data_IF_565203191878
#
_entry.id   IF_565203191878
#
_cell.length_a   1.000
_cell.length_b   1.000
_cell.length_c   1.000
_cell.angle_alpha   90.00
_cell.angle_beta   90.00
_cell.angle_gamma   90.00
#
_symmetry.space_group_name_H-M   'P 1'
#
loop_
_entity.id
_entity.type
_entity.pdbx_description
1 polymer ?
#
# COMPACT_ATOMS: atom_id res chain seq x y z
N UNK A 1 -5.68 3.36 12.85
CA UNK A 1 -4.53 3.53 11.82
C UNK A 1 -5.15 3.12 10.53
N UNK A 2 -6.13 2.23 10.36
CA UNK A 2 -7.10 2.69 9.62
C UNK A 2 -8.55 2.72 9.68
N UNK A 3 -9.43 3.36 8.63
CA UNK A 3 -10.93 3.45 9.26
C UNK A 3 -11.60 2.85 8.02
N UNK A 4 -12.17 1.81 8.25
CA UNK A 4 -13.00 1.08 6.57
C UNK A 4 -14.23 1.71 6.77
N UNK A 5 -15.02 2.12 5.73
CA UNK A 5 -16.34 2.29 5.42
C UNK A 5 -17.35 1.08 5.77
N UNK A 6 -16.85 0.21 5.21
CA UNK A 6 -17.83 -1.10 5.93
C UNK A 6 -16.79 -2.18 6.37
N UNK A 7 -17.37 -3.38 7.36
CA UNK A 7 -16.99 -4.40 7.69
C UNK A 7 -16.50 -5.77 6.72
N UNK A 8 -14.94 -5.56 6.45
CA UNK A 8 -14.72 -6.13 5.17
C UNK A 8 -13.45 -7.86 6.02
N UNK A 9 -14.00 -8.76 5.61
CA UNK A 9 -12.94 -10.07 5.57
C UNK A 9 -11.88 -10.29 4.72
N UNK A 10 -10.48 -9.80 4.98
CA UNK A 10 -9.70 -9.97 4.05
C UNK A 10 -8.75 -11.61 3.99
N UNK A 11 -9.08 -12.45 5.04
CA UNK A 11 -8.47 -13.52 4.84
C UNK A 11 -8.45 -14.12 3.08
N UNK A 12 -7.02 -14.79 2.91
CA UNK A 12 -6.58 -15.05 1.53
C UNK A 12 -6.47 -14.13 0.95
N UNK A 13 -6.47 -12.69 1.17
CA UNK A 13 -6.25 -11.75 0.50
C UNK A 13 -4.88 -11.40 -0.65
N UNK A 14 -4.62 -11.33 -1.60
CA UNK A 14 -2.96 -10.96 -1.63
C UNK A 14 -3.06 -9.09 -1.32
N UNK A 15 -2.52 -9.10 -0.96
CA UNK A 15 -1.75 -7.37 -0.48
C UNK A 15 -0.59 -6.79 -1.46
N UNK A 16 -1.23 -5.78 -1.83
CA UNK A 16 -0.07 -4.74 -2.65
C UNK A 16 0.40 -3.61 -1.91
N UNK A 17 1.67 -3.24 -1.17
CA UNK A 17 1.83 -2.20 -0.30
C UNK A 17 2.93 -1.55 -1.22
N UNK A 18 2.71 -0.17 -1.77
CA UNK A 18 3.85 0.35 -2.28
C UNK A 18 5.45 0.82 -1.59
N UNK A 19 6.43 0.60 -2.02
CA UNK A 19 7.43 1.54 -1.78
C UNK A 19 7.52 2.91 -1.55
N UNK A 20 7.90 3.94 -0.37
CA UNK A 20 8.18 4.89 -0.84
C UNK A 20 9.88 5.10 -1.26
N UNK A 21 10.22 5.46 -2.49
CA UNK A 21 10.93 5.03 -3.14
C UNK A 21 11.43 5.95 -4.36
N UNK A 22 12.53 6.13 -5.07
CA UNK A 22 12.57 7.62 -5.85
C UNK A 22 11.93 7.69 -6.99
N UNK A 23 11.69 8.53 -7.55
CA UNK A 23 10.23 8.84 -8.65
C UNK A 23 8.84 8.41 -8.64
N UNK A 24 8.84 7.79 -6.98
CA UNK A 24 7.21 7.51 -6.76
C UNK A 24 6.91 5.80 -7.84
N UNK A 25 7.84 5.53 -8.08
CA UNK A 25 7.37 4.28 -9.34
C UNK A 25 6.36 3.30 -8.88
N UNK A 26 6.82 3.28 -7.47
CA UNK A 26 5.70 1.78 -7.08
C UNK A 26 4.13 2.79 -6.89
N UNK A 27 4.49 3.47 -6.24
CA UNK A 27 2.87 4.21 -6.15
C UNK A 27 2.33 4.26 -7.31
N UNK A 28 3.33 5.34 -8.34
CA UNK A 28 2.18 5.37 -9.56
C UNK A 28 2.01 3.88 -10.37
N UNK A 29 2.85 2.69 -9.91
CA UNK A 29 2.19 1.25 -10.66
C UNK A 29 1.16 1.13 -9.77
N UNK A 30 1.04 0.94 -8.41
CA UNK A 30 -0.13 1.24 -7.64
C UNK A 30 -1.23 2.05 -8.25
N UNK A 31 -1.32 3.01 -8.67
CA UNK A 31 -2.07 3.79 -9.48
C UNK A 31 -2.78 3.11 -10.64
N UNK A 32 -1.76 2.68 -11.25
CA UNK A 32 -2.22 2.13 -12.72
C UNK A 32 -2.82 0.70 -12.64
N UNK A 33 -2.71 -0.13 -11.56
CA UNK A 33 -3.13 -1.25 -10.47
C UNK A 33 -4.55 -1.00 -10.64
N UNK A 34 -4.92 0.30 -9.42
CA UNK A 34 -6.23 0.19 -8.82
C UNK A 34 -7.16 1.17 -10.06
N UNK A 35 -6.60 1.32 -10.79
CA UNK A 35 -7.34 2.02 -11.98
C UNK A 35 -7.64 1.06 -13.40
N UNK A 36 -6.97 0.47 -13.63
CA UNK A 36 -7.01 -0.79 -14.63
C UNK A 36 -7.96 -1.80 -13.86
N UNK A 37 -8.01 -2.30 -12.67
CA UNK A 37 -8.47 -3.26 -12.09
C UNK A 37 -9.85 -2.75 -11.43
N UNK A 38 -10.09 -1.83 -11.55
CA UNK A 38 -11.34 -0.72 -10.92
C UNK A 38 -11.58 -1.18 -9.33
N UNK A 39 -10.76 -1.26 -8.67
CA UNK A 39 -10.50 -1.07 -7.59
C UNK A 39 -11.25 -0.57 -6.77
N UNK A 40 -12.11 -0.97 -5.55
CA UNK A 40 -13.06 -0.13 -5.01
C UNK A 40 -12.41 0.70 -3.52
N UNK A 41 -12.39 1.76 -3.14
CA UNK A 41 -11.60 2.34 -2.31
C UNK A 41 -12.72 2.12 -0.74
N UNK A 42 -12.43 1.24 -0.11
CA UNK A 42 -12.56 0.68 1.63
C UNK A 42 -12.20 1.15 2.56
N UNK A 43 -11.02 1.78 2.57
CA UNK A 43 -10.58 2.44 4.14
C UNK A 43 -9.67 3.59 3.04
N UNK A 44 -9.53 4.20 4.85
CA UNK A 44 -8.64 5.64 4.82
C UNK A 44 -7.73 5.51 5.74
N UNK A 45 -6.79 5.97 6.02
CA UNK A 45 -5.42 5.35 7.05
C UNK A 45 -5.22 6.86 7.54
N UNK A 46 -5.16 6.86 8.67
CA UNK A 46 -4.32 7.87 9.67
C UNK A 46 -3.33 7.75 10.39
N UNK A 47 -2.30 8.64 10.58
CA UNK A 47 -0.94 7.77 11.40
C UNK A 47 0.08 9.70 11.12
N UNK A 48 0.46 9.90 12.37
CA UNK A 48 1.47 10.86 12.89
C UNK A 48 3.02 10.77 11.61
N UNK A 49 2.89 9.80 11.21
CA UNK A 49 3.90 9.42 9.89
C UNK A 49 3.46 10.34 9.08
N UNK A 50 2.07 9.77 8.48
CA UNK A 50 1.55 10.69 7.32
C UNK A 50 1.27 11.91 7.13
N UNK A 51 1.74 13.16 6.14
CA UNK A 51 1.62 14.27 5.50
C UNK A 51 -0.16 14.55 4.99
N UNK A 52 -1.10 15.12 6.30
CA UNK A 52 -2.33 15.19 6.03
C UNK A 52 -2.74 15.51 4.26
N UNK A 53 -3.42 14.97 3.48
CA UNK A 53 -3.25 15.06 2.00
C UNK A 53 -4.92 14.64 2.16
N UNK A 54 -5.78 16.04 1.70
CA UNK A 54 -7.59 15.58 1.61
C UNK A 54 -7.52 16.12 -0.12
N UNK A 55 -8.04 15.03 -0.98
CA UNK A 55 -8.60 15.92 -2.23
C UNK A 55 -9.89 14.88 -2.82
N UNK A 56 -10.45 15.59 -3.90
CA UNK A 56 -11.04 14.57 -4.81
C UNK A 56 -10.60 13.31 -5.18
N UNK A 57 -11.87 12.66 -5.91
CA UNK A 57 -11.27 10.96 -6.34
C UNK A 57 -10.29 10.87 -7.50
N UNK A 58 -9.34 9.97 -7.36
CA UNK A 58 -8.11 10.02 -8.07
C UNK A 58 -8.15 9.19 -9.24
N UNK A 59 -9.59 8.36 -8.86
CA UNK A 59 -9.98 7.37 -10.24
C UNK A 59 -11.52 7.76 -10.79
N UNK A 60 -11.87 7.87 -11.53
CA UNK A 60 -12.97 7.93 -12.54
C UNK A 60 -13.92 6.91 -12.10
N UNK A 61 -12.97 5.66 -12.25
CA UNK A 61 -14.54 4.73 -11.48
C UNK A 61 -15.06 4.39 -10.48
N UNK A 62 -14.26 5.50 -9.46
CA UNK A 62 -15.34 5.91 -7.98
C UNK A 62 -15.04 6.92 -7.80
N UNK A 63 -16.15 7.78 -8.77
CA UNK A 63 -16.45 9.52 -8.44
C UNK A 63 -16.76 10.06 -7.28
N UNK A 64 -17.07 9.48 -6.38
CA UNK A 64 -18.00 9.80 -4.81
C UNK A 64 -16.77 9.47 -3.70
N UNK A 65 -15.63 8.98 -4.09
CA UNK A 65 -14.52 8.71 -3.30
C UNK A 65 -13.52 10.12 -2.97
N UNK A 66 -13.01 9.77 -2.00
CA UNK A 66 -11.56 11.37 -2.11
C UNK A 66 -10.53 10.29 -1.74
N UNK A 67 -9.73 11.29 -2.16
CA UNK A 67 -7.76 11.02 -1.96
C UNK A 67 -7.56 11.32 -0.30
N UNK A 68 -7.07 10.42 0.37
CA UNK A 68 -6.22 11.18 1.39
C UNK A 68 -4.68 10.38 1.23
N UNK A 69 -3.95 10.72 2.33
CA UNK A 69 -2.93 9.90 2.36
C UNK A 69 -2.30 9.01 2.46
N UNK A 70 -3.31 8.10 2.32
CA UNK A 70 -3.29 6.54 2.71
C UNK A 70 -4.86 6.35 2.20
N UNK A 71 -5.36 5.37 1.07
CA UNK A 71 -6.47 4.77 1.04
C UNK A 71 -6.12 3.46 0.95
N UNK A 72 -6.56 2.99 1.11
CA UNK A 72 -7.11 1.56 1.11
C UNK A 72 -8.02 1.04 0.06
N UNK A 73 -8.20 -0.33 -1.28
CA UNK A 73 -8.37 -0.69 -2.27
C UNK A 73 -8.49 -1.82 -2.16
N UNK A 74 -9.59 -2.56 -2.86
CA UNK A 74 -9.58 -4.22 -2.86
C UNK A 74 -10.34 -4.53 -3.77
N UNK A 75 -10.39 -5.45 -4.64
CA UNK A 75 -11.37 -5.97 -5.30
C UNK A 75 -11.49 -7.50 -4.77
N UNK A 76 -12.82 -7.73 -4.48
CA UNK A 76 -13.29 -9.30 -3.48
C UNK A 76 -13.30 -9.96 -4.40
N UNK A 77 -13.67 -10.03 -5.38
CA UNK A 77 -14.01 -11.34 -6.60
C UNK A 77 -12.52 -11.83 -6.67
N UNK A 78 -11.23 -10.58 -7.00
CA UNK A 78 -9.76 -11.14 -7.18
C UNK A 78 -9.03 -11.52 -5.91
N UNK A 79 -9.88 -11.47 -4.56
CA UNK A 79 -9.06 -11.61 -3.80
C UNK A 79 -7.84 -9.99 -3.55
N UNK A 80 -8.03 -9.30 -3.85
CA UNK A 80 -6.89 -8.33 -3.97
C UNK A 80 -7.44 -7.17 -3.12
N UNK A 81 -6.28 -6.75 -2.61
CA UNK A 81 -5.97 -5.39 -1.95
C UNK A 81 -4.53 -5.06 -2.03
N UNK A 82 -5.05 -3.76 -2.04
CA UNK A 82 -3.37 -2.15 -2.70
C UNK A 82 -3.72 -1.19 -1.38
N UNK A 83 -2.90 -1.07 -1.21
CA UNK A 83 -2.65 0.15 -0.15
C UNK A 83 -1.92 1.41 -1.13
N UNK A 84 -2.61 2.43 -1.05
CA UNK A 84 -1.90 3.86 -1.74
C UNK A 84 -1.48 4.58 -0.81
N UNK A 85 -0.27 5.08 -0.80
CA UNK A 85 0.38 5.94 0.42
C UNK A 85 0.65 7.09 -1.13
N UNK A 86 -0.17 8.40 -0.77
CA UNK A 86 0.36 9.95 -1.44
C UNK A 86 1.24 10.66 -0.59
N UNK A 87 1.76 10.91 0.60
CA UNK A 87 2.76 11.27 1.02
C UNK A 87 4.01 10.99 1.32
N UNK A 88 4.93 11.90 1.47
CA UNK A 88 6.51 11.26 2.46
C UNK A 88 5.58 11.29 3.76
N UNK A 89 6.83 10.01 4.36
CA UNK A 89 6.81 9.70 5.72
C UNK A 89 7.45 10.90 6.56
N UNK A 90 7.19 10.94 7.26
CA UNK A 90 7.72 11.75 8.56
C UNK A 90 8.57 11.22 9.72
N UNK A 91 10.07 11.07 9.17
CA UNK A 91 10.94 10.49 9.58
C UNK A 91 10.53 9.76 11.18
N UNK A 92 10.54 10.55 12.03
CA UNK A 92 10.63 10.13 13.44
C UNK A 92 9.78 9.25 13.61
N UNK A 93 8.38 9.19 12.75
CA UNK A 93 7.22 8.83 13.37
C UNK A 93 6.97 7.29 12.05
N UNK A 94 8.37 7.14 11.43
CA UNK A 94 7.98 5.77 10.38
C UNK A 94 7.57 4.70 10.89
N UNK A 95 9.04 4.42 11.45
CA UNK A 95 9.28 3.02 11.97
C UNK A 95 8.07 2.38 12.96
N UNK A 96 7.18 3.33 13.57
CA UNK A 96 5.82 3.46 14.30
C UNK A 96 4.94 2.64 13.30
N UNK A 97 4.62 3.60 12.48
CA UNK A 97 3.63 3.52 10.93
C UNK A 97 3.88 1.92 10.68
N UNK A 98 5.61 1.55 10.11
CA UNK A 98 5.44 0.84 9.44
C UNK A 98 5.12 -0.53 10.54
N UNK A 99 5.33 -0.72 11.97
CA UNK A 99 4.87 -1.37 13.00
C UNK A 99 3.24 -1.76 13.02
N UNK A 100 2.93 -0.69 12.65
CA UNK A 100 1.19 -0.76 12.82
C UNK A 100 0.73 -1.35 11.69
N UNK A 101 1.44 -1.32 10.52
CA UNK A 101 1.07 -1.90 9.18
C UNK A 101 1.13 -3.23 8.89
N UNK A 102 2.41 -3.57 9.71
CA UNK A 102 2.29 -5.34 9.67
C UNK A 102 1.73 -5.74 10.94
N UNK A 103 1.27 -5.16 11.48
CA UNK A 103 0.20 -5.64 12.51
C UNK A 103 -0.96 -5.98 11.94
N UNK A 104 -1.36 -5.05 11.56
CA UNK A 104 -2.69 -4.90 10.58
C UNK A 104 -3.19 -5.87 9.51
N UNK A 105 -1.72 -6.44 9.05
CA UNK A 105 -1.67 -7.73 7.87
C UNK A 105 -1.57 -8.63 8.44
N UNK A 106 -0.55 -9.27 9.41
CA UNK A 106 -0.74 -10.18 10.37
C UNK A 106 -2.28 -10.41 10.91
N UNK A 107 -3.31 -9.24 11.52
CA UNK A 107 -4.38 -9.48 11.81
C UNK A 107 -4.81 -9.45 10.69
N UNK A 108 -5.26 -9.59 9.66
CA UNK A 108 -6.35 -9.45 8.07
C UNK A 108 -5.99 -10.86 7.64
N UNK A 109 -5.35 -11.59 7.88
CA UNK A 109 -4.31 -13.23 7.86
C UNK A 109 -4.34 -13.44 5.79
N UNK A 110 -3.97 -11.85 5.35
CA UNK A 110 -3.71 -12.41 4.40
C UNK A 110 -2.43 -13.26 3.31
N UNK A 111 -3.24 -13.94 2.56
CA UNK A 111 -2.20 -14.44 1.47
C UNK A 111 -1.07 -14.20 1.23
N UNK A 112 -0.82 -13.20 0.46
CA UNK A 112 0.80 -12.67 0.19
C UNK A 112 0.50 -11.87 0.17
N UNK A 113 1.89 -10.87 0.38
CA UNK A 113 2.48 -9.60 0.26
C UNK A 113 3.37 -9.31 -0.86
N UNK A 114 3.00 -7.84 -1.23
CA UNK A 114 4.11 -7.35 -2.18
C UNK A 114 4.67 -6.23 -1.65
N UNK A 115 5.76 -5.85 -1.77
CA UNK A 115 6.52 -4.40 -0.99
C UNK A 115 7.88 -4.48 -2.22
N UNK A 116 8.26 -3.51 -2.91
CA UNK A 116 9.15 -2.59 -3.46
C UNK A 116 10.55 -2.86 -1.92
N UNK A 117 11.36 -2.50 -2.32
CA UNK A 117 12.30 -3.13 -1.73
C UNK A 117 13.65 -1.84 -1.42
N UNK A 118 13.71 -1.70 -0.13
CA UNK A 118 15.10 -0.68 0.12
C UNK A 118 15.78 -1.13 1.59
N UNK A 119 14.70 -1.90 2.51
CA UNK A 119 15.59 -2.61 3.87
C UNK A 119 14.11 -3.17 4.96
N UNK A 120 14.27 -4.57 5.23
CA UNK A 120 13.35 -5.05 5.72
C UNK A 120 12.25 -5.08 5.81
N UNK A 121 11.00 -6.19 5.12
CA UNK A 121 9.59 -6.42 6.13
C UNK A 121 9.81 -7.46 6.75
N UNK A 122 9.79 -7.56 8.36
CA UNK A 122 10.21 -9.19 8.89
C UNK A 122 9.06 -8.88 9.16
N UNK A 123 8.29 -10.06 8.71
CA UNK A 123 7.05 -11.10 8.80
C UNK A 123 7.67 -12.45 9.64
N UNK A 124 8.50 -12.28 10.92
CA UNK A 124 8.96 -13.63 11.43
C UNK A 124 6.91 -14.51 12.10
N UNK A 125 7.07 -16.05 11.91
CA UNK A 125 6.11 -16.97 12.24
C UNK A 125 4.58 -16.88 11.04
N UNK A 126 4.91 -17.37 9.58
CA UNK A 126 4.18 -18.00 8.70
C UNK A 126 2.90 -17.49 8.40
N UNK A 127 2.91 -17.39 6.74
CA UNK A 127 2.96 -18.20 6.03
C UNK A 127 3.86 -17.74 5.39
N UNK A 128 4.78 -18.62 3.88
CA UNK A 128 5.97 -18.47 3.14
C UNK A 128 5.32 -17.11 2.12
N UNK A 129 5.81 -16.12 2.33
CA UNK A 129 6.02 -15.05 2.02
C UNK A 129 6.73 -15.08 0.79
N UNK A 130 5.74 -15.00 -0.30
CA UNK A 130 6.59 -14.94 -1.61
C UNK A 130 7.05 -13.64 -1.91
N UNK A 131 7.87 -12.83 -1.69
CA UNK A 131 8.12 -11.35 -2.17
C UNK A 131 8.26 -11.40 -3.95
N UNK A 132 7.62 -11.22 -4.58
CA UNK A 132 7.80 -10.84 -6.10
C UNK A 132 8.64 -9.50 -6.15
N UNK A 133 10.05 -9.18 -6.01
CA UNK A 133 10.92 -8.52 -7.05
C UNK A 133 10.46 -8.02 -8.33
N UNK A 134 9.60 -6.71 -8.10
CA UNK A 134 9.74 -5.71 -9.28
C UNK A 134 11.22 -5.01 -9.37
N UNK A 135 11.88 -5.56 -10.25
CA UNK A 135 13.38 -5.19 -10.39
C UNK A 135 13.32 -3.94 -11.21
N UNK A 136 14.11 -2.71 -10.80
CA UNK A 136 14.17 -1.62 -11.74
C UNK A 136 15.71 -1.81 -12.01
N UNK A 137 15.57 -2.16 -13.26
CA UNK A 137 17.53 -2.12 -13.71
C UNK A 137 17.25 -0.79 -14.60
N UNK A 138 17.99 -0.21 -13.62
CA UNK A 138 18.79 1.22 -13.96
C UNK A 138 20.26 0.96 -13.96
N UNK A 139 21.23 1.01 -14.58
CA UNK A 139 22.66 1.32 -14.86
C UNK A 139 23.18 1.96 -13.52
N UNK A 140 24.49 1.90 -13.36
CA UNK A 140 25.24 2.57 -12.98
C UNK A 140 25.56 3.56 -14.45
N UNK A 141 25.25 4.81 -14.23
CA UNK A 141 25.74 5.79 -14.80
C UNK A 141 26.38 6.90 -13.85
N UNK A 142 27.27 7.40 -13.70
CA UNK A 142 27.69 8.45 -12.96
C UNK A 142 27.92 8.26 -11.60
N UNK A 143 29.35 8.26 -10.64
CA UNK A 143 30.08 9.32 -10.23
C UNK A 143 31.17 8.64 -10.22
N UNK A 144 32.63 8.96 -10.55
CA UNK A 144 33.26 9.97 -10.87
C UNK A 144 34.42 9.34 -11.55
#
# INVERSE_FOLDING_TARGET
MLIFKEDIVLNGYTCIVPSLGVGNVSQLSTDLIISTLKLKQVATGFHKALIPIFGPSAFQHEPDSFTNALNVYIDSSKKLLAFQIRSPLIGKHTKDFLNNLVEFLKKSQVSKIFADHKKEFSASSSPKFSLVKISQRYGSVVNK
#
